data_IF_374907818182
#
_entry.id   IF_374907818182
#
_cell.length_a   1.000
_cell.length_b   1.000
_cell.length_c   1.000
_cell.angle_alpha   90.00
_cell.angle_beta   90.00
_cell.angle_gamma   90.00
#
_symmetry.space_group_name_H-M   'P 1'
#
loop_
_entity.id
_entity.type
_entity.pdbx_description
1 polymer ?
#
# COMPACT_ATOMS: atom_id res chain seq x y z
N UNK A 1 -26.97 -0.36 -52.99
CA UNK A 1 -24.91 -0.61 -52.71
C UNK A 1 -24.76 0.39 -51.89
N UNK A 2 -24.86 -0.43 -49.93
CA UNK A 2 -24.37 0.84 -49.45
C UNK A 2 -24.16 -0.07 -47.82
N UNK A 3 -23.43 -1.06 -47.72
CA UNK A 3 -23.39 -1.66 -46.46
C UNK A 3 -21.48 -2.19 -46.29
N UNK A 4 -21.29 -0.95 -46.01
CA UNK A 4 -19.76 -1.43 -45.15
C UNK A 4 -19.17 -0.56 -44.19
N UNK A 5 -20.18 0.35 -43.29
CA UNK A 5 -19.86 0.84 -42.29
C UNK A 5 -19.76 0.15 -40.45
N UNK A 6 -20.09 -1.24 -40.57
CA UNK A 6 -20.42 -1.90 -39.26
C UNK A 6 -18.56 -2.37 -38.96
N UNK A 7 -17.70 -2.46 -39.66
CA UNK A 7 -16.75 -3.60 -39.60
C UNK A 7 -15.33 -2.84 -39.20
N UNK A 8 -15.54 -1.32 -38.69
CA UNK A 8 -14.59 -0.06 -37.91
C UNK A 8 -14.61 -0.19 -36.96
N UNK A 9 -15.74 -0.22 -36.31
CA UNK A 9 -15.75 0.00 -35.01
C UNK A 9 -15.12 -0.51 -33.99
N UNK A 10 -15.17 -2.35 -34.51
CA UNK A 10 -15.30 -3.25 -33.69
C UNK A 10 -13.67 -3.05 -33.78
N UNK A 11 -13.02 -3.05 -34.81
CA UNK A 11 -11.88 -3.64 -35.09
C UNK A 11 -10.97 -2.37 -34.27
N UNK A 12 -11.86 -1.17 -33.94
CA UNK A 12 -10.91 -0.40 -32.67
C UNK A 12 -11.20 -0.61 -31.12
N UNK A 13 -11.83 -0.82 -30.97
CA UNK A 13 -12.50 -1.68 -29.53
C UNK A 13 -11.21 -2.55 -29.42
N UNK A 14 -11.00 -3.72 -29.89
CA UNK A 14 -10.00 -4.51 -29.83
C UNK A 14 -8.68 -4.08 -29.63
N UNK A 15 -8.38 -3.00 -30.97
CA UNK A 15 -7.13 -2.78 -30.58
C UNK A 15 -6.58 -1.83 -29.26
N UNK A 16 -7.81 -0.97 -28.78
CA UNK A 16 -7.79 -0.48 -27.46
C UNK A 16 -7.77 -1.56 -26.56
N UNK A 17 -8.33 -2.97 -26.41
CA UNK A 17 -8.05 -3.55 -25.38
C UNK A 17 -6.22 -4.17 -25.21
N UNK A 18 -5.72 -4.51 -26.22
CA UNK A 18 -4.98 -4.89 -26.64
C UNK A 18 -3.64 -4.19 -26.29
N UNK A 19 -3.97 -2.86 -26.64
CA UNK A 19 -3.20 -1.52 -26.22
C UNK A 19 -3.37 -1.45 -24.69
N UNK A 20 -4.35 -1.58 -23.17
CA UNK A 20 -4.83 -1.29 -22.49
C UNK A 20 -3.78 -2.69 -21.61
N UNK A 21 -3.97 -3.94 -22.48
CA UNK A 21 -3.13 -5.06 -21.84
C UNK A 21 -1.96 -5.05 -21.73
N UNK A 22 -1.02 -4.64 -22.58
CA UNK A 22 0.68 -4.30 -23.22
C UNK A 22 1.00 -2.92 -22.31
N UNK A 23 0.12 -2.23 -22.10
CA UNK A 23 0.56 -0.98 -20.63
C UNK A 23 0.98 -1.32 -19.69
N UNK A 24 -0.38 -2.26 -19.46
CA UNK A 24 -0.65 -3.00 -17.62
C UNK A 24 0.54 -3.91 -17.70
N UNK A 25 0.92 -5.30 -18.40
CA UNK A 25 2.35 -5.41 -18.53
C UNK A 25 3.23 -5.03 -18.43
N UNK A 26 3.43 -3.41 -19.34
CA UNK A 26 4.67 -2.82 -19.25
C UNK A 26 4.63 -2.25 -17.33
N UNK A 27 3.72 -2.13 -17.47
CA UNK A 27 3.36 -1.41 -15.82
C UNK A 27 3.70 -2.54 -14.75
N UNK A 28 3.16 -4.08 -14.78
CA UNK A 28 3.40 -4.86 -14.06
C UNK A 28 5.29 -5.11 -14.09
N UNK A 29 5.64 -5.21 -15.02
CA UNK A 29 7.07 -5.89 -15.16
C UNK A 29 8.21 -4.53 -14.68
N UNK A 30 8.42 -3.26 -15.15
CA UNK A 30 8.90 -2.39 -14.81
C UNK A 30 8.93 -2.31 -13.31
N UNK A 31 8.40 -2.67 -12.42
CA UNK A 31 8.43 -2.57 -10.53
C UNK A 31 9.81 -2.89 -10.61
N UNK A 32 11.01 -3.17 -10.95
CA UNK A 32 12.20 -3.70 -10.91
C UNK A 32 13.27 -3.24 -11.63
N UNK A 33 12.52 -2.34 -13.20
CA UNK A 33 13.69 -1.82 -13.72
C UNK A 33 12.96 0.09 -14.57
N UNK A 34 14.16 0.87 -14.48
CA UNK A 34 13.62 1.97 -15.15
C UNK A 34 13.37 1.80 -16.44
N UNK A 35 11.80 1.78 -16.84
CA UNK A 35 11.66 1.70 -18.71
C UNK A 35 12.40 2.74 -19.26
N UNK A 36 12.70 1.99 -20.76
CA UNK A 36 13.47 2.82 -21.48
C UNK A 36 12.71 4.26 -21.75
N UNK A 37 13.13 5.05 -21.71
CA UNK A 37 12.72 6.46 -22.28
C UNK A 37 11.91 6.46 -23.61
N UNK A 38 11.89 5.60 -24.35
CA UNK A 38 10.78 5.40 -25.83
C UNK A 38 9.31 4.49 -24.73
N UNK A 39 9.69 3.46 -23.74
CA UNK A 39 8.77 2.75 -23.73
C UNK A 39 7.88 3.65 -22.32
N UNK A 40 8.85 4.38 -21.83
CA UNK A 40 8.38 5.58 -20.60
C UNK A 40 7.00 6.49 -21.85
N UNK A 41 7.79 6.83 -22.36
CA UNK A 41 7.06 8.27 -23.78
C UNK A 41 5.57 7.71 -24.17
N UNK A 42 5.70 6.15 -24.20
CA UNK A 42 4.11 5.40 -24.72
C UNK A 42 3.20 4.60 -23.96
N UNK A 43 3.55 4.66 -22.58
CA UNK A 43 2.98 4.52 -21.42
C UNK A 43 1.94 6.06 -20.93
N UNK A 44 3.08 7.10 -20.83
CA UNK A 44 2.80 8.57 -20.48
C UNK A 44 1.46 8.63 -21.75
N UNK A 45 1.98 8.34 -22.59
CA UNK A 45 0.86 8.88 -24.10
C UNK A 45 -0.36 8.23 -23.80
N UNK A 46 -0.56 6.91 -23.52
CA UNK A 46 -1.44 5.99 -23.23
C UNK A 46 -2.55 6.23 -21.74
N UNK A 47 -1.62 6.83 -21.09
CA UNK A 47 -2.01 7.19 -19.51
C UNK A 47 -2.94 8.75 -19.80
N UNK A 48 -2.60 9.52 -20.92
CA UNK A 48 -3.16 10.83 -21.22
C UNK A 48 -4.93 10.34 -21.92
N UNK A 49 -5.19 9.23 -22.65
CA UNK A 49 -6.32 9.09 -23.37
C UNK A 49 -7.34 7.85 -22.57
N UNK A 50 -6.74 6.51 -21.31
CA UNK A 50 -6.92 6.03 -20.97
C UNK A 50 -7.27 6.46 -19.44
N UNK A 51 -8.58 6.95 -19.16
CA UNK A 51 -8.69 7.19 -17.33
C UNK A 51 -8.39 5.24 -16.62
N UNK A 52 -8.76 4.34 -17.00
CA UNK A 52 -8.96 3.19 -16.30
C UNK A 52 -7.48 2.76 -15.99
N UNK A 53 -6.27 2.90 -17.24
CA UNK A 53 -5.21 2.91 -16.87
C UNK A 53 -4.22 3.95 -16.29
N UNK A 54 -4.75 5.12 -16.12
CA UNK A 54 -4.04 6.21 -15.39
C UNK A 54 -4.58 6.11 -13.68
N UNK A 55 -6.03 5.59 -13.20
CA UNK A 55 -6.26 4.96 -12.14
C UNK A 55 -5.24 4.22 -11.36
N UNK A 56 -5.18 3.27 -12.82
CA UNK A 56 -4.52 1.76 -11.83
C UNK A 56 -2.80 2.14 -12.15
N UNK A 57 -2.29 2.99 -12.77
CA UNK A 57 -1.16 3.61 -12.47
C UNK A 57 -0.92 4.77 -11.44
N UNK A 58 -1.50 5.56 -11.20
CA UNK A 58 -1.76 6.41 -9.96
C UNK A 58 -1.48 5.54 -8.36
N UNK A 59 -3.03 4.77 -8.77
CA UNK A 59 -2.73 3.71 -7.41
C UNK A 59 -1.37 2.96 -7.09
N UNK A 60 -1.17 2.34 -8.08
CA UNK A 60 0.45 1.63 -8.34
C UNK A 60 1.55 2.77 -7.36
N UNK A 61 1.50 3.65 -8.40
CA UNK A 61 2.86 4.78 -8.13
C UNK A 61 2.91 5.33 -6.63
N UNK A 62 1.43 4.86 -6.25
CA UNK A 62 1.48 5.71 -4.62
C UNK A 62 1.97 4.31 -3.95
N UNK A 63 2.02 3.15 -3.79
CA UNK A 63 2.60 2.19 -3.14
C UNK A 63 4.28 2.19 -2.38
N UNK A 64 5.13 2.97 -3.08
CA UNK A 64 6.35 3.24 -2.68
C UNK A 64 6.00 4.25 -1.09
N UNK A 65 5.61 5.07 -1.91
CA UNK A 65 5.31 6.15 -0.88
C UNK A 65 4.64 5.77 0.71
N UNK A 66 3.64 4.58 0.62
CA UNK A 66 2.96 3.83 1.63
C UNK A 66 3.59 2.95 2.26
N UNK A 67 4.41 2.27 1.57
CA UNK A 67 6.00 1.22 2.17
C UNK A 67 6.49 2.59 2.72
N UNK A 68 7.03 3.57 2.39
CA UNK A 68 8.14 4.38 3.11
C UNK A 68 7.51 4.95 4.47
N UNK A 69 6.50 5.22 4.54
CA UNK A 69 5.40 5.47 5.82
C UNK A 69 5.37 4.48 7.00
N UNK A 70 4.77 2.95 6.61
CA UNK A 70 5.43 2.17 7.32
C UNK A 70 6.67 2.08 7.94
N UNK A 71 7.48 1.72 6.84
CA UNK A 71 8.67 1.88 7.33
C UNK A 71 9.43 2.64 8.62
N UNK A 72 8.86 4.02 8.60
CA UNK A 72 9.28 5.36 9.16
C UNK A 72 8.84 4.96 10.60
N UNK A 73 7.20 4.61 10.13
CA UNK A 73 6.54 4.45 11.47
C UNK A 73 7.01 3.29 12.48
N UNK A 74 7.41 2.24 11.44
CA UNK A 74 7.42 0.42 12.10
C UNK A 74 9.12 1.04 12.62
N UNK A 75 10.37 1.84 12.10
CA UNK A 75 11.61 2.28 12.82
C UNK A 75 11.64 3.23 14.13
N UNK A 76 10.28 4.29 14.24
CA UNK A 76 9.71 4.88 15.47
C UNK A 76 9.63 3.89 16.46
N UNK A 77 8.59 2.72 16.15
CA UNK A 77 8.24 2.05 17.01
C UNK A 77 9.29 1.53 18.04
N UNK A 78 9.90 0.95 16.74
CA UNK A 78 11.22 0.27 17.37
C UNK A 78 12.72 1.48 18.21
N UNK A 79 12.54 2.48 18.23
CA UNK A 79 12.83 3.34 18.74
C UNK A 79 12.37 3.47 20.04
N UNK A 80 11.16 3.72 20.19
CA UNK A 80 10.49 3.94 21.52
C UNK A 80 10.59 2.77 22.24
N UNK A 81 10.52 1.60 22.15
CA UNK A 81 10.60 0.41 22.31
C UNK A 81 12.25 0.31 23.13
N UNK A 82 13.02 0.18 22.99
CA UNK A 82 14.49 0.25 22.78
C UNK A 82 14.85 1.55 23.82
N UNK A 83 13.97 2.91 23.74
CA UNK A 83 14.25 3.45 25.29
C UNK A 83 13.62 3.12 26.24
N UNK A 84 12.24 2.71 26.19
CA UNK A 84 11.63 2.19 27.20
C UNK A 84 12.42 0.86 28.18
N UNK A 85 12.64 0.27 27.24
CA UNK A 85 13.52 -0.80 27.80
C UNK A 85 14.68 -0.53 28.30
N UNK A 86 15.68 0.53 28.09
CA UNK A 86 16.73 0.77 28.27
C UNK A 86 16.73 1.65 29.86
N UNK A 87 15.48 2.27 30.22
CA UNK A 87 15.03 2.86 31.03
C UNK A 87 14.90 2.00 31.78
N UNK A 88 14.04 1.07 31.76
CA UNK A 88 13.50 -0.11 33.02
C UNK A 88 14.96 -0.63 33.05
N UNK A 89 16.10 -0.77 32.37
CA UNK A 89 17.53 -1.62 33.05
C UNK A 89 17.91 -0.43 33.57
N UNK A 90 17.83 0.73 33.30
CA UNK A 90 19.16 1.66 34.20
C UNK A 90 18.34 2.16 34.99
N UNK A 91 17.18 2.08 35.61
CA UNK A 91 15.95 2.22 36.84
C UNK A 91 16.40 0.95 38.01
N UNK A 92 16.79 -0.07 37.73
CA UNK A 92 16.90 -0.98 38.41
C UNK A 92 18.22 -1.33 39.54
N UNK A 93 18.93 -0.19 40.12
CA UNK A 93 20.07 0.53 40.66
C UNK A 93 19.83 1.29 41.74
N UNK A 94 18.49 1.76 42.04
CA UNK A 94 18.20 2.60 43.39
C UNK A 94 17.04 2.35 43.56
N UNK A 95 16.77 1.76 45.07
CA UNK A 95 15.90 1.68 45.79
C UNK A 95 14.31 0.89 45.22
N UNK A 96 14.28 -0.13 46.09
CA UNK A 96 12.69 -0.59 47.25
C UNK A 96 13.22 0.35 48.30
N UNK A 97 11.48 0.58 49.19
CA UNK A 97 10.08 -0.39 49.25
C UNK A 97 9.10 0.82 49.41
N UNK A 98 8.12 -0.11 48.49
CA UNK A 98 6.50 0.05 49.18
C UNK A 98 5.99 0.89 49.34
N UNK A 99 4.85 0.70 47.77
CA UNK A 99 3.40 0.95 48.27
C UNK A 99 2.63 1.04 47.07
N UNK A 100 1.28 0.52 47.22
CA UNK A 100 0.50 0.43 46.16
C UNK A 100 0.35 0.11 44.58
N UNK A 101 0.03 -1.00 44.15
CA UNK A 101 0.20 -1.02 43.02
C UNK A 101 -1.99 -1.11 42.56
N UNK A 102 -2.46 -0.69 41.86
CA UNK A 102 -3.50 -0.71 41.50
C UNK A 102 -2.93 -2.17 40.64
N UNK A 103 -4.39 -2.80 40.24
CA UNK A 103 -4.37 -3.75 39.53
C UNK A 103 -4.13 -3.66 37.79
N UNK A 104 -3.18 -4.33 37.57
CA UNK A 104 -2.60 -4.49 35.92
C UNK A 104 -3.53 -4.90 35.03
N UNK A 105 -4.54 -5.07 34.93
CA UNK A 105 -5.04 -5.68 34.48
C UNK A 105 -5.41 -4.57 32.91
N UNK A 106 -4.39 -3.74 32.73
CA UNK A 106 -5.21 -2.56 31.40
C UNK A 106 -3.97 -2.57 30.21
N UNK A 107 -2.68 -3.73 30.66
CA UNK A 107 -1.34 -3.55 30.34
C UNK A 107 -1.67 -4.66 29.10
N UNK A 108 -1.85 -4.48 27.67
CA UNK A 108 -1.65 -5.15 26.33
C UNK A 108 -2.23 -6.61 26.37
N UNK A 109 -3.54 -6.66 25.90
CA UNK A 109 -4.23 -7.90 25.11
C UNK A 109 -3.76 -7.62 23.96
N UNK A 110 -2.60 -8.59 23.66
CA UNK A 110 -2.54 -9.08 22.34
C UNK A 110 -3.42 -9.80 21.98
N UNK A 111 -4.23 -8.85 21.19
CA UNK A 111 -5.40 -9.13 20.32
C UNK A 111 -5.09 -10.25 19.14
N UNK A 112 -6.16 -11.21 19.23
CA UNK A 112 -5.57 -12.25 17.99
C UNK A 112 -6.75 -11.94 16.93
N UNK A 113 -5.95 -12.33 15.73
CA UNK A 113 -6.09 -11.51 14.65
C UNK A 113 -8.05 -11.92 14.09
N UNK A 114 -8.46 -12.78 14.52
CA UNK A 114 -9.64 -13.02 15.00
C UNK A 114 -10.91 -12.06 15.79
N UNK A 115 -9.74 -11.76 16.36
CA UNK A 115 -11.01 -10.55 17.47
C UNK A 115 -10.64 -8.77 16.59
N UNK A 116 -9.60 -8.89 16.30
CA UNK A 116 -9.52 -8.01 15.08
C UNK A 116 -10.70 -7.87 14.43
N UNK A 117 -10.79 -8.98 13.57
CA UNK A 117 -12.04 -8.73 12.64
C UNK A 117 -13.50 -8.70 13.01
N UNK A 118 -13.65 -9.21 14.45
CA UNK A 118 -14.89 -8.97 14.98
C UNK A 118 -15.23 -7.26 15.56
N UNK A 119 -13.99 -6.71 15.84
CA UNK A 119 -13.61 -5.22 16.08
C UNK A 119 -14.25 -4.68 15.06
N UNK A 120 -13.69 -4.74 13.66
CA UNK A 120 -13.74 -3.79 12.46
C UNK A 120 -14.95 -4.00 11.53
N UNK A 121 -15.93 -5.36 11.94
CA UNK A 121 -17.00 -5.35 11.43
C UNK A 121 -18.27 -4.99 11.99
N UNK A 122 -17.86 -4.73 13.24
CA UNK A 122 -19.41 -4.31 14.15
C UNK A 122 -19.36 -2.90 14.62
N UNK A 123 -17.78 -1.98 13.76
CA UNK A 123 -18.21 -0.66 13.74
C UNK A 123 -18.87 -0.04 12.73
N UNK A 124 -19.21 -0.98 11.44
CA UNK A 124 -19.86 -0.10 10.28
C UNK A 124 -21.21 -0.68 10.86
N UNK A 125 -22.08 0.54 11.42
CA UNK A 125 -23.30 0.74 11.73
C UNK A 125 -23.48 2.16 11.76
#
# INVERSE_FOLDING_TARGET
>A
MTEAHCLTEKSGEKTAIEECRTVRELLCGHALKTPAPEEASAVRAHLATCDTCRDTHDCRASVPAHLSLLRDALACDRGRHTRACAATHADRRHASPRRGRPDPSAVTMQITLSQWVSRTTSSIR
#
